data_IF_286120775066
#
_entry.id   IF_286120775066
#
_cell.length_a   1.000
_cell.length_b   1.000
_cell.length_c   1.000
_cell.angle_alpha   90.00
_cell.angle_beta   90.00
_cell.angle_gamma   90.00
#
_symmetry.space_group_name_H-M   'P 1'
#
loop_
_entity.id
_entity.type
_entity.pdbx_description
1 polymer ?
#
# COMPACT_ATOMS: atom_id res chain seq x y z
N UNK A 1 17.79 -18.43 -18.38
CA UNK A 1 17.23 -18.00 -19.62
C UNK A 1 15.84 -18.78 -19.59
N UNK A 2 15.13 -18.39 -18.76
CA UNK A 2 13.14 -19.62 -18.77
C UNK A 2 12.00 -18.73 -19.25
N UNK A 3 11.88 -18.82 -20.68
CA UNK A 3 11.00 -18.28 -21.04
C UNK A 3 9.41 -18.91 -20.01
N UNK A 4 8.51 -18.07 -19.38
CA UNK A 4 7.27 -18.61 -19.02
C UNK A 4 6.13 -18.08 -19.75
N UNK A 5 5.47 -19.00 -20.59
CA UNK A 5 4.66 -18.30 -21.40
C UNK A 5 2.75 -17.91 -21.11
N UNK A 6 2.63 -16.98 -21.76
CA UNK A 6 1.71 -16.19 -21.05
C UNK A 6 0.23 -16.81 -21.36
N UNK A 7 0.25 -17.63 -21.50
CA UNK A 7 -1.45 -18.42 -21.84
C UNK A 7 -2.05 -19.44 -20.49
N UNK A 8 -1.27 -18.90 -19.48
CA UNK A 8 -1.98 -19.75 -17.99
C UNK A 8 -2.45 -18.91 -16.79
N UNK A 9 -3.16 -17.78 -17.51
CA UNK A 9 -3.69 -16.95 -16.51
C UNK A 9 -5.25 -16.99 -16.47
N UNK A 10 -5.55 -17.23 -14.82
CA UNK A 10 -7.26 -17.24 -15.30
C UNK A 10 -7.87 -16.49 -15.53
N UNK A 11 -9.10 -16.76 -16.11
CA UNK A 11 -10.38 -15.34 -16.94
C UNK A 11 -10.86 -14.59 -16.66
N UNK A 12 -10.48 -14.60 -15.07
CA UNK A 12 -11.47 -13.48 -14.27
C UNK A 12 -10.82 -12.49 -14.26
N UNK A 13 -9.88 -11.87 -14.33
CA UNK A 13 -8.59 -11.20 -14.23
C UNK A 13 -8.70 -9.71 -15.20
N UNK A 14 -9.29 -10.17 -16.21
CA UNK A 14 -9.25 -9.17 -17.18
C UNK A 14 -9.97 -7.92 -17.32
N UNK A 15 -10.86 -7.15 -16.34
CA UNK A 15 -11.77 -7.03 -16.58
C UNK A 15 -11.65 -5.38 -14.95
N UNK A 16 -10.75 -5.50 -14.63
CA UNK A 16 -10.05 -4.08 -13.56
C UNK A 16 -9.15 -3.07 -13.82
N UNK A 17 -8.60 -3.19 -15.57
CA UNK A 17 -7.43 -2.55 -16.07
C UNK A 17 -7.86 -2.27 -17.35
N UNK A 18 -9.18 -1.23 -17.74
CA UNK A 18 -9.33 -0.78 -19.23
C UNK A 18 -8.89 0.59 -19.00
N UNK A 19 -8.41 1.38 -18.44
CA UNK A 19 -7.47 2.91 -18.94
C UNK A 19 -6.33 3.47 -18.02
N UNK A 20 -5.38 2.29 -18.47
CA UNK A 20 -3.99 2.67 -18.04
C UNK A 20 -3.54 2.31 -18.77
N UNK A 21 -3.36 2.56 -20.99
CA UNK A 21 -2.32 2.27 -21.58
C UNK A 21 -2.09 3.38 -22.22
N UNK A 22 -1.07 4.10 -21.59
CA UNK A 22 -0.25 4.68 -22.54
C UNK A 22 1.27 4.68 -22.02
N UNK A 23 2.15 3.82 -22.55
CA UNK A 23 3.84 4.20 -23.07
C UNK A 23 4.68 4.26 -21.30
N UNK A 24 5.47 3.26 -21.85
CA UNK A 24 6.85 3.32 -21.43
C UNK A 24 7.47 4.14 -21.90
N UNK A 25 8.96 4.79 -21.15
CA UNK A 25 10.26 5.48 -21.35
C UNK A 25 10.87 5.77 -20.17
N UNK A 26 12.37 5.59 -19.76
CA UNK A 26 13.21 5.56 -18.67
C UNK A 26 13.88 7.18 -18.98
N UNK A 27 14.54 7.36 -17.95
CA UNK A 27 14.34 8.16 -16.58
C UNK A 27 14.84 9.93 -17.66
N UNK A 28 14.14 10.75 -17.08
CA UNK A 28 14.76 12.11 -17.11
C UNK A 28 14.89 12.46 -15.56
N UNK A 29 15.77 13.37 -14.89
CA UNK A 29 15.41 14.08 -13.65
C UNK A 29 15.13 15.27 -13.75
N UNK A 30 13.57 15.01 -13.37
CA UNK A 30 12.66 16.45 -13.41
C UNK A 30 12.14 16.63 -11.77
N UNK A 31 12.65 17.74 -10.96
CA UNK A 31 12.23 18.08 -9.67
C UNK A 31 11.18 18.21 -10.06
N UNK A 32 10.12 17.55 -9.39
CA UNK A 32 8.44 18.05 -9.74
C UNK A 32 8.78 18.84 -8.25
N UNK A 33 8.09 20.80 -9.17
CA UNK A 33 8.03 21.93 -8.48
C UNK A 33 6.23 21.61 -7.84
N UNK A 34 6.21 21.75 -6.54
CA UNK A 34 4.47 21.28 -6.20
C UNK A 34 4.14 20.21 -5.76
N UNK A 35 3.74 19.53 -4.13
CA UNK A 35 3.49 18.09 -4.00
C UNK A 35 2.86 17.57 -4.96
N UNK A 36 2.90 16.19 -5.01
CA UNK A 36 2.15 14.91 -5.58
C UNK A 36 0.35 14.83 -5.15
N UNK A 37 0.07 15.45 -6.70
CA UNK A 37 -1.42 15.76 -6.90
C UNK A 37 -2.24 14.69 -5.45
N UNK A 38 -3.51 15.02 -4.75
CA UNK A 38 -4.04 13.99 -4.03
C UNK A 38 -4.82 13.08 -4.95
N UNK A 39 -3.95 11.87 -4.67
CA UNK A 39 -4.46 10.53 -5.60
C UNK A 39 -6.04 9.44 -5.14
N UNK A 40 -6.68 10.46 -3.88
CA UNK A 40 -7.96 10.30 -3.94
C UNK A 40 -8.26 8.39 -3.91
N UNK A 41 -7.76 7.69 -2.77
CA UNK A 41 -7.75 6.39 -3.28
C UNK A 41 -8.20 5.72 -1.59
N UNK A 42 -7.24 4.17 -1.75
CA UNK A 42 -7.38 3.19 -0.87
C UNK A 42 -5.53 2.80 -0.75
N UNK A 43 -5.11 3.30 0.84
CA UNK A 43 -3.60 2.66 1.17
C UNK A 43 -4.30 1.23 1.76
N UNK A 44 -3.19 0.40 1.32
CA UNK A 44 -3.43 -0.71 1.84
C UNK A 44 -2.42 -0.91 3.57
N UNK A 45 -2.94 -1.07 4.29
CA UNK A 45 -2.11 -1.33 5.37
C UNK A 45 -1.30 -2.92 5.38
N UNK A 46 -0.03 -2.79 5.98
CA UNK A 46 0.85 -4.29 6.02
C UNK A 46 0.25 -5.55 6.37
N UNK A 47 -1.00 -4.96 7.52
CA UNK A 47 -1.97 -5.99 8.02
C UNK A 47 -2.83 -6.82 7.21
N UNK A 48 -3.26 -5.88 6.08
CA UNK A 48 -4.05 -6.43 4.98
C UNK A 48 -3.56 -6.85 3.94
N UNK A 49 -2.47 -6.82 3.71
CA UNK A 49 -1.60 -7.02 2.70
C UNK A 49 -1.18 -8.48 2.88
N UNK A 50 -0.50 -8.69 4.13
CA UNK A 50 0.07 -9.96 5.04
C UNK A 50 -1.48 -10.92 4.88
N UNK A 51 -2.24 -10.89 5.57
CA UNK A 51 -3.83 -11.17 5.36
C UNK A 51 -3.81 -11.57 3.89
N UNK A 52 -4.15 -11.13 2.75
CA UNK A 52 -4.62 -12.05 1.73
C UNK A 52 -3.51 -12.29 1.39
N UNK A 53 -1.91 -12.28 1.56
CA UNK A 53 -0.83 -13.30 1.24
C UNK A 53 -1.08 -14.69 1.63
N UNK A 54 -1.56 -13.97 3.14
CA UNK A 54 -2.06 -16.08 4.17
C UNK A 54 -3.07 -16.42 3.76
N UNK A 55 -4.01 -16.05 2.48
CA UNK A 55 -5.30 -16.18 2.15
C UNK A 55 -6.44 -16.07 3.45
N UNK A 56 -6.00 -15.35 4.53
CA UNK A 56 -6.88 -15.24 5.48
C UNK A 56 -7.97 -14.14 5.22
N UNK A 57 -7.56 -12.90 4.27
CA UNK A 57 -8.34 -12.27 3.41
C UNK A 57 -8.96 -11.64 2.15
N UNK A 58 -9.77 -12.16 1.95
CA UNK A 58 -10.08 -12.04 0.29
C UNK A 58 -10.38 -10.06 -0.21
N UNK A 59 -9.25 -9.92 -0.22
CA UNK A 59 -8.86 -8.52 -0.94
C UNK A 59 -10.06 -7.85 -2.02
N UNK A 60 -10.20 -8.93 -2.90
CA UNK A 60 -10.98 -8.52 -3.97
C UNK A 60 -12.24 -8.00 -3.39
N UNK A 61 -12.83 -8.66 -2.67
CA UNK A 61 -13.96 -8.68 -1.70
C UNK A 61 -13.85 -7.43 -1.37
N UNK A 62 -13.38 -7.11 -0.57
CA UNK A 62 -12.79 -5.66 0.42
C UNK A 62 -12.93 -5.06 -0.44
N UNK A 63 -12.22 -4.88 -1.55
CA UNK A 63 -11.85 -3.71 -2.60
C UNK A 63 -13.34 -3.02 -3.66
N UNK A 64 -14.06 -4.72 -3.93
CA UNK A 64 -15.28 -4.73 -4.84
C UNK A 64 -16.31 -3.68 -3.99
N UNK A 65 -16.19 -4.10 -2.84
CA UNK A 65 -17.06 -2.94 -2.08
C UNK A 65 -17.49 -1.50 -2.07
N UNK A 66 -15.91 -1.05 -2.97
CA UNK A 66 -15.42 0.25 -2.66
C UNK A 66 -16.28 0.47 -4.18
N UNK A 67 -16.25 1.86 -4.72
CA UNK A 67 -16.10 2.71 -5.39
C UNK A 67 -14.73 2.49 -6.46
N UNK A 68 -14.66 2.43 -7.80
CA UNK A 68 -13.40 2.11 -8.38
C UNK A 68 -12.64 3.31 -8.27
N UNK A 69 -11.20 3.08 -7.66
CA UNK A 69 -10.15 3.80 -6.85
C UNK A 69 -9.10 3.50 -7.39
N UNK A 70 -7.43 4.36 -7.38
CA UNK A 70 -6.55 4.24 -6.90
C UNK A 70 -6.26 2.85 -5.77
N UNK A 71 -5.38 2.67 -5.94
CA UNK A 71 -4.93 1.25 -5.02
C UNK A 71 -3.78 1.62 -4.74
N UNK A 72 -2.67 1.13 -3.53
CA UNK A 72 -1.64 1.41 -3.24
C UNK A 72 -1.11 1.09 -1.55
N UNK A 73 0.12 1.39 -1.69
CA UNK A 73 0.91 0.52 -0.53
C UNK A 73 1.68 2.29 -0.30
N UNK A 74 2.22 2.36 1.27
CA UNK A 74 3.12 2.89 1.35
C UNK A 74 4.49 2.53 1.31
N UNK A 75 5.63 3.36 0.93
CA UNK A 75 6.98 2.50 0.71
C UNK A 75 7.48 1.99 1.83
N UNK A 76 7.05 1.88 3.64
CA UNK A 76 7.23 1.63 4.66
C UNK A 76 6.33 0.22 4.57
N UNK A 77 5.38 0.28 4.28
CA UNK A 77 4.29 -1.14 3.89
C UNK A 77 5.25 -2.53 2.70
N UNK A 78 5.63 -1.71 1.82
CA UNK A 78 6.85 -2.53 0.81
C UNK A 78 7.99 -2.79 1.73
N UNK A 79 8.83 -1.84 2.43
CA UNK A 79 10.06 -2.27 3.24
C UNK A 79 9.37 -3.64 4.23
N UNK A 80 8.37 -3.62 4.91
CA UNK A 80 7.92 -4.65 5.96
C UNK A 80 7.43 -5.58 5.20
N UNK A 81 7.09 -5.94 4.16
CA UNK A 81 7.14 -6.97 3.66
C UNK A 81 8.15 -7.81 2.52
N UNK A 82 9.18 -6.96 2.01
CA UNK A 82 10.91 -7.21 1.76
C UNK A 82 11.24 -7.61 2.99
N UNK A 83 11.24 -7.47 4.23
CA UNK A 83 12.06 -7.69 5.48
C UNK A 83 11.27 -9.25 5.84
N UNK A 84 10.30 -9.28 5.47
CA UNK A 84 9.15 -10.76 5.65
C UNK A 84 9.48 -11.87 4.38
N UNK A 85 9.91 -11.51 3.92
CA UNK A 85 11.04 -12.11 2.31
C UNK A 85 12.38 -12.55 2.94
N UNK A 86 13.49 -11.33 3.32
CA UNK A 86 14.38 -11.63 3.69
C UNK A 86 14.45 -12.72 5.19
N UNK A 87 13.46 -12.74 6.01
CA UNK A 87 13.10 -12.94 7.42
C UNK A 87 12.43 -14.54 7.34
N UNK A 88 12.67 -15.24 5.93
CA UNK A 88 11.89 -16.76 6.15
C UNK A 88 12.68 -17.63 6.42
N UNK A 89 12.31 -18.47 6.89
CA UNK A 89 12.83 -19.44 7.89
C UNK A 89 13.59 -20.54 6.61
N UNK A 90 12.90 -20.52 5.22
CA UNK A 90 13.50 -21.27 5.01
C UNK A 90 13.37 -20.98 3.65
N UNK A 91 14.30 -21.34 2.39
CA UNK A 91 14.65 -20.56 1.06
C UNK A 91 13.60 -21.20 0.54
N UNK A 92 12.47 -21.69 0.06
CA UNK A 92 11.45 -21.82 -0.52
C UNK A 92 10.71 -20.84 0.34
N UNK A 93 10.10 -21.25 1.39
CA UNK A 93 9.52 -19.79 1.64
C UNK A 93 9.93 -18.31 1.30
N UNK A 94 11.47 -18.08 1.42
CA UNK A 94 11.85 -16.63 1.06
C UNK A 94 11.21 -16.75 -0.43
N UNK A 95 11.56 -17.59 -1.66
CA UNK A 95 11.18 -17.63 -3.27
C UNK A 95 9.55 -17.48 -3.08
N UNK A 96 8.32 -18.43 -2.31
CA UNK A 96 7.43 -18.16 -2.71
C UNK A 96 7.19 -16.85 -2.54
N UNK A 97 7.29 -16.29 -1.34
CA UNK A 97 6.68 -14.98 -0.86
C UNK A 97 7.41 -13.84 -1.70
N UNK A 98 8.63 -13.61 -2.29
CA UNK A 98 8.74 -12.72 -3.04
C UNK A 98 8.22 -12.80 -4.44
N UNK A 99 8.27 -14.17 -4.78
CA UNK A 99 7.29 -14.44 -6.49
C UNK A 99 6.02 -13.93 -6.20
N UNK A 100 5.79 -13.61 -4.76
CA UNK A 100 3.84 -13.05 -4.51
C UNK A 100 3.92 -11.42 -4.53
N UNK A 101 5.16 -11.06 -3.56
CA UNK A 101 4.94 -9.68 -3.83
C UNK A 101 5.43 -8.98 -5.30
N UNK A 102 6.14 -9.53 -5.68
CA UNK A 102 6.45 -9.28 -7.28
C UNK A 102 5.06 -9.19 -8.17
N UNK A 103 4.15 -9.91 -7.79
CA UNK A 103 3.01 -10.54 -8.20
C UNK A 103 2.26 -9.08 -7.75
N UNK A 104 1.95 -9.05 -6.68
CA UNK A 104 0.97 -8.06 -6.23
C UNK A 104 1.65 -6.93 -6.58
N UNK A 105 2.57 -6.13 -6.25
CA UNK A 105 3.24 -4.65 -6.89
C UNK A 105 3.24 -4.42 -8.26
N UNK A 106 3.09 -5.13 -9.05
CA UNK A 106 2.39 -5.06 -10.03
C UNK A 106 0.92 -4.74 -10.43
N UNK A 107 0.10 -4.72 -9.61
CA UNK A 107 -1.54 -4.36 -8.95
C UNK A 107 -1.43 -3.06 -8.21
N UNK A 108 -0.26 -2.47 -7.30
CA UNK A 108 -0.58 -1.04 -6.63
C UNK A 108 0.83 -0.19 -6.84
N UNK A 109 -0.21 0.77 -6.74
CA UNK A 109 0.56 2.35 -6.89
C UNK A 109 1.64 2.08 -5.44
N UNK A 110 3.14 2.19 -5.61
CA UNK A 110 3.90 2.51 -4.53
C UNK A 110 4.15 4.38 -4.60
N UNK A 111 3.49 4.51 -2.71
CA UNK A 111 4.05 5.86 -2.81
C UNK A 111 4.96 5.97 -2.20
N UNK A 112 6.06 6.75 -2.36
CA UNK A 112 7.30 7.41 -1.19
C UNK A 112 7.20 8.30 -0.47
N UNK A 113 7.49 8.22 0.91
CA UNK A 113 7.73 9.53 1.89
C UNK A 113 8.78 10.31 1.46
N UNK A 114 7.53 11.42 0.93
CA UNK A 114 8.41 12.93 0.48
C UNK A 114 8.13 13.88 1.87
N UNK A 115 8.65 14.82 0.88
CA UNK A 115 8.43 16.13 2.54
C UNK A 115 6.91 16.42 2.79
N UNK A 116 6.14 16.28 1.97
CA UNK A 116 4.79 16.45 2.06
C UNK A 116 4.20 15.10 3.61
N UNK A 117 4.45 14.05 2.99
CA UNK A 117 4.60 13.15 3.99
C UNK A 117 5.11 13.37 5.31
N UNK A 118 6.26 14.03 5.52
CA UNK A 118 6.91 14.34 6.74
C UNK A 118 6.70 15.35 7.68
N UNK A 119 5.88 16.27 6.85
CA UNK A 119 5.44 17.60 7.75
C UNK A 119 4.11 17.67 8.29
N UNK A 120 3.80 16.58 7.37
CA UNK A 120 1.62 15.14 7.46
C UNK A 120 2.81 14.62 8.97
N UNK A 121 3.59 14.06 8.93
CA UNK A 121 3.86 13.22 10.43
C UNK A 121 4.00 14.06 11.50
N UNK A 122 4.79 14.60 11.19
CA UNK A 122 5.52 15.30 12.18
C UNK A 122 4.03 16.55 13.15
N UNK A 123 3.07 16.78 12.44
CA UNK A 123 1.87 17.30 12.99
C UNK A 123 1.18 16.32 13.49
N UNK A 124 0.66 14.90 12.92
CA UNK A 124 -0.08 13.89 13.33
C UNK A 124 0.61 13.83 14.45
N UNK A 125 2.17 13.05 15.00
CA UNK A 125 2.29 12.76 15.92
C UNK A 125 2.54 13.40 17.06
N UNK A 126 2.82 15.58 17.13
CA UNK A 126 3.01 16.14 18.35
C UNK A 126 1.14 16.23 18.80
N UNK A 127 0.23 15.79 17.91
CA UNK A 127 -1.13 15.90 18.11
C UNK A 127 -1.48 14.41 18.87
N UNK A 128 -0.94 13.56 18.58
CA UNK A 128 -1.31 12.02 18.91
C UNK A 128 -0.49 12.19 20.78
N UNK A 129 0.57 12.41 20.72
CA UNK A 129 1.44 12.98 21.74
C UNK A 129 1.06 13.81 22.78
N UNK A 130 0.49 15.13 22.48
CA UNK A 130 0.18 15.50 23.25
C UNK A 130 -1.35 15.40 23.81
N UNK A 131 -2.34 14.46 23.00
CA UNK A 131 -3.23 13.63 23.73
C UNK A 131 -2.94 12.51 24.50
N UNK A 132 -1.77 12.05 24.76
CA UNK A 132 -1.72 10.55 25.43
C UNK A 132 -1.82 9.72 24.76
N UNK A 133 -1.69 9.69 23.31
CA UNK A 133 -2.44 8.62 22.44
C UNK A 133 -1.34 8.35 21.58
N UNK A 134 -0.64 6.87 21.30
CA UNK A 134 0.05 6.49 20.24
C UNK A 134 -0.59 5.49 19.54
N UNK A 135 0.19 5.59 18.18
CA UNK A 135 0.06 4.55 17.03
C UNK A 135 1.38 3.86 16.73
N UNK A 136 1.54 2.74 16.03
CA UNK A 136 2.63 2.17 15.82
C UNK A 136 3.65 3.28 15.17
N UNK A 137 5.07 3.03 14.87
CA UNK A 137 5.69 4.09 14.47
C UNK A 137 5.58 3.75 12.89
N UNK A 138 5.33 2.72 12.11
CA UNK A 138 5.17 2.30 11.02
C UNK A 138 3.33 2.75 10.13
N UNK A 139 2.83 2.42 11.71
CA UNK A 139 1.32 2.91 11.17
C UNK A 139 1.42 4.36 11.06
N UNK A 140 2.21 5.16 12.01
CA UNK A 140 1.88 6.83 12.12
C UNK A 140 2.63 7.02 10.68
N UNK A 141 3.60 6.43 9.73
CA UNK A 141 3.91 6.69 8.50
C UNK A 141 2.92 6.29 7.66
N UNK A 142 2.06 5.48 7.64
CA UNK A 142 1.06 5.07 6.81
C UNK A 142 0.01 6.18 6.99
N UNK A 143 0.15 5.98 7.95
CA UNK A 143 -1.60 7.37 8.39
C UNK A 143 -1.46 8.82 7.78
N UNK A 144 0.42 9.21 8.05
CA UNK A 144 0.56 10.19 7.49
C UNK A 144 0.88 10.42 6.17
N UNK A 145 0.54 9.23 5.09
CA UNK A 145 1.19 9.47 3.58
C UNK A 145 -0.54 8.96 3.28
N UNK A 146 -1.45 8.66 3.79
CA UNK A 146 -2.65 8.32 3.60
C UNK A 146 -3.04 9.62 3.44
N UNK A 147 -3.25 10.51 4.68
CA UNK A 147 -3.45 11.81 4.76
C UNK A 147 -3.31 12.89 3.74
N UNK A 148 -1.93 12.75 3.82
CA UNK A 148 -1.13 13.71 2.28
C UNK A 148 -1.66 12.97 1.19
N UNK A 149 -1.96 12.52 0.67
CA UNK A 149 -2.75 12.23 -0.84
C UNK A 149 -4.57 11.97 -0.70
N UNK A 150 -5.07 12.19 0.56
CA UNK A 150 -6.52 12.16 0.72
C UNK A 150 -6.73 10.51 0.33
N UNK A 151 -6.12 9.35 1.09
CA UNK A 151 -6.80 8.18 0.72
C UNK A 151 -6.93 7.78 2.46
N UNK A 152 -7.86 6.74 2.14
CA UNK A 152 -8.21 6.23 2.92
C UNK A 152 -7.44 4.74 3.56
N UNK A 153 -7.19 4.33 4.81
CA UNK A 153 -6.91 3.55 5.20
C UNK A 153 -7.55 1.80 5.47
N UNK A 154 -7.00 1.29 4.55
CA UNK A 154 -7.56 -0.23 4.35
C UNK A 154 -6.37 -1.35 5.69
N UNK A 155 -7.35 -1.64 6.51
CA UNK A 155 -6.59 -2.03 8.25
C UNK A 155 -7.11 -3.35 8.42
N UNK A 156 -6.53 -4.29 9.10
CA UNK A 156 -6.72 -5.00 9.59
C UNK A 156 -7.14 -4.82 11.78
N UNK A 157 -6.07 -3.79 12.04
CA UNK A 157 -5.73 -3.19 13.05
C UNK A 157 -6.50 -1.68 13.47
N UNK A 158 -7.51 -1.43 12.99
CA UNK A 158 -8.63 -0.29 13.02
C UNK A 158 -8.65 0.66 14.00
N UNK A 159 -8.02 -0.11 15.20
CA UNK A 159 -8.00 0.34 16.88
C UNK A 159 -6.86 1.82 16.80
N UNK A 160 -5.93 1.18 15.93
CA UNK A 160 -4.72 2.19 15.94
C UNK A 160 -5.48 3.60 15.17
N UNK A 161 -5.32 2.71 13.82
CA UNK A 161 -6.00 4.22 12.74
C UNK A 161 -7.39 5.06 13.20
N UNK A 162 -8.27 4.69 14.12
CA UNK A 162 -9.24 5.00 14.71
C UNK A 162 -8.69 6.57 15.52
N UNK A 163 -7.44 6.43 16.06
CA UNK A 163 -6.93 7.55 16.98
C UNK A 163 -6.27 9.13 15.78
N UNK A 164 -6.32 8.77 14.55
CA UNK A 164 -5.64 10.12 13.52
C UNK A 164 -7.07 10.48 13.04
N UNK A 165 -7.31 11.59 14.00
CA UNK A 165 -8.27 12.40 13.91
C UNK A 165 -8.12 12.68 11.76
N UNK A 166 -9.43 12.76 11.06
CA UNK A 166 -9.60 12.97 9.93
C UNK A 166 -9.50 11.92 8.75
N UNK A 167 -8.82 10.68 9.50
CA UNK A 167 -8.47 9.16 9.07
C UNK A 167 -9.76 8.89 8.76
N UNK A 168 -10.12 8.18 7.27
CA UNK A 168 -11.33 7.59 6.68
C UNK A 168 -10.44 5.95 6.96
N UNK A 169 -11.21 4.77 7.46
CA UNK A 169 -10.59 3.20 7.94
C UNK A 169 -11.64 2.69 7.21
N UNK A 170 -11.51 1.67 6.56
CA UNK A 170 -11.85 0.78 5.81
C UNK A 170 -11.25 -0.82 6.66
N UNK A 171 -12.28 -1.25 6.93
CA UNK A 171 -11.99 -3.00 7.91
C UNK A 171 -12.03 -3.61 6.94
N UNK A 172 -12.04 -4.92 7.08
CA UNK A 172 -12.00 -6.26 6.22
C UNK A 172 -13.56 -6.81 6.61
#
# INVERSE_FOLDING_TARGET
MIQIDRASRPRSWRRLNATSRRRANTPTNRQSPNGSEPMNGIILDTSVVIAAEKGKLDLNGLLGRQQPCPIAIAAITLSELLHGVERADTTARGKARAAWLESFRATVTIIDFDEGCARVHAKLWAKLEAAGERIGAHDMLIAATALTHNMRVATCNAGEFKRVANLKVITP
#
